data_IF_970655404746
#
_entry.id   IF_970655404746
#
_cell.length_a   1.000
_cell.length_b   1.000
_cell.length_c   1.000
_cell.angle_alpha   90.00
_cell.angle_beta   90.00
_cell.angle_gamma   90.00
#
_symmetry.space_group_name_H-M   'P 1'
#
loop_
_entity.id
_entity.type
_entity.pdbx_description
1 polymer ?
#
# COMPACT_ATOMS: atom_id res chain seq x y z
N UNK A 1 -6.61 -9.52 -16.89
CA UNK A 1 -6.87 -8.44 -15.92
C UNK A 1 -5.01 -8.42 -15.40
N UNK A 2 -4.84 -7.27 -15.99
CA UNK A 2 -3.46 -6.93 -15.58
C UNK A 2 -3.09 -7.21 -13.90
N UNK A 3 -2.37 -7.66 -13.53
CA UNK A 3 -1.75 -7.90 -12.12
C UNK A 3 -1.74 -6.24 -11.77
N UNK A 4 -1.94 -4.99 -11.55
CA UNK A 4 -1.52 -4.11 -11.47
C UNK A 4 -1.28 -3.55 -10.07
N UNK A 5 -0.12 -3.33 -9.84
CA UNK A 5 0.45 -2.84 -8.57
C UNK A 5 -0.47 -2.11 -7.91
N UNK A 6 -0.44 -2.31 -6.22
CA UNK A 6 -1.51 -1.62 -5.44
C UNK A 6 -1.13 -0.38 -5.23
N UNK A 7 -1.78 0.33 -6.14
CA UNK A 7 -1.69 1.59 -6.38
C UNK A 7 -1.47 2.75 -5.32
N UNK A 8 -0.48 2.80 -4.93
CA UNK A 8 -0.29 4.03 -3.97
C UNK A 8 -1.24 4.84 -3.66
N UNK A 9 -1.85 5.42 -5.18
CA UNK A 9 -3.10 6.82 -4.57
C UNK A 9 -4.55 5.80 -4.56
N UNK A 10 -4.66 4.69 -4.72
CA UNK A 10 -6.00 3.96 -4.37
C UNK A 10 -5.76 3.66 -3.05
N UNK A 11 -4.44 3.79 -1.80
CA UNK A 11 -4.76 3.48 -0.92
C UNK A 11 -4.84 4.14 -0.05
N UNK A 12 -4.20 5.67 -0.70
CA UNK A 12 -4.05 6.51 -0.05
C UNK A 12 -5.72 7.38 -0.45
N UNK A 13 -6.30 7.49 -1.20
CA UNK A 13 -7.86 7.56 -1.40
C UNK A 13 -8.87 7.19 -0.53
N UNK A 14 -8.29 5.63 0.10
CA UNK A 14 -9.15 4.56 0.54
C UNK A 14 -9.16 5.49 2.37
N UNK A 15 -7.55 5.91 2.19
CA UNK A 15 -7.52 6.14 3.71
C UNK A 15 -8.36 7.73 4.04
N UNK A 16 -8.14 8.26 2.86
CA UNK A 16 -8.64 9.78 3.18
C UNK A 16 -10.44 9.50 3.08
N UNK A 17 -10.83 8.44 2.65
CA UNK A 17 -12.70 8.45 2.87
C UNK A 17 -12.98 7.51 4.14
N UNK A 18 -11.87 6.60 4.65
CA UNK A 18 -11.87 6.36 5.71
C UNK A 18 -11.82 7.55 6.86
N UNK A 19 -11.06 8.38 7.07
CA UNK A 19 -10.28 9.85 7.64
C UNK A 19 -12.23 10.58 7.54
N UNK A 20 -12.29 10.71 6.47
CA UNK A 20 -14.06 11.48 6.44
C UNK A 20 -14.98 11.15 7.11
N UNK A 21 -15.16 9.80 7.12
CA UNK A 21 -16.00 8.33 7.63
C UNK A 21 -15.87 8.63 8.64
N UNK A 22 -14.92 9.01 9.75
CA UNK A 22 -14.63 9.34 11.20
C UNK A 22 -14.99 10.41 11.64
N UNK A 23 -14.69 11.30 10.52
CA UNK A 23 -14.76 12.77 11.19
C UNK A 23 -16.38 13.02 11.44
N UNK A 24 -17.46 12.26 10.11
CA UNK A 24 -18.85 12.49 10.45
C UNK A 24 -19.31 11.74 11.54
N UNK A 25 -18.58 11.04 12.71
CA UNK A 25 -19.28 10.36 14.15
C UNK A 25 -19.94 11.72 14.43
N UNK A 26 -19.04 12.91 14.34
CA UNK A 26 -19.45 13.96 14.88
C UNK A 26 -20.29 14.69 14.77
N UNK A 27 -20.79 14.54 13.55
CA UNK A 27 -21.78 15.19 12.75
C UNK A 27 -23.30 14.41 12.78
N UNK A 28 -24.53 15.27 13.58
CA UNK A 28 -25.61 14.68 14.01
C UNK A 28 -27.15 14.36 12.86
N UNK A 29 -26.17 15.21 11.58
CA UNK A 29 -26.73 15.23 10.66
C UNK A 29 -26.28 13.69 9.26
N UNK A 30 -25.11 13.28 9.53
CA UNK A 30 -24.78 12.28 8.64
C UNK A 30 -25.30 10.99 8.75
N UNK A 31 -25.49 10.64 7.92
CA UNK A 31 -25.88 8.96 7.75
C UNK A 31 -25.31 7.56 8.11
N UNK A 32 -25.70 6.91 8.53
CA UNK A 32 -25.36 5.66 9.14
C UNK A 32 -24.13 5.37 8.50
N UNK A 33 -24.51 5.42 7.08
CA UNK A 33 -23.27 4.93 6.11
C UNK A 33 -22.06 5.36 5.76
N UNK A 34 -22.70 7.04 6.16
CA UNK A 34 -21.31 8.20 6.07
C UNK A 34 -20.28 8.00 7.62
N UNK A 35 -21.06 7.29 7.90
CA UNK A 35 -20.04 7.25 9.69
C UNK A 35 -18.95 6.03 9.82
N UNK A 36 -18.10 6.15 10.54
CA UNK A 36 -17.49 4.50 10.99
C UNK A 36 -17.09 4.36 12.25
N UNK A 37 -16.93 3.07 12.83
CA UNK A 37 -16.47 2.78 13.82
C UNK A 37 -14.97 2.83 13.83
N UNK A 38 -14.13 3.88 15.55
CA UNK A 38 -12.98 3.86 15.65
C UNK A 38 -12.00 2.40 15.49
N UNK A 39 -12.52 1.59 15.81
CA UNK A 39 -11.87 0.45 15.64
C UNK A 39 -11.66 -0.12 14.10
N UNK A 40 -12.45 0.12 13.41
CA UNK A 40 -12.50 -0.48 11.97
C UNK A 40 -11.32 0.36 11.20
N UNK A 41 -11.29 2.29 11.51
CA UNK A 41 -10.55 2.92 10.93
C UNK A 41 -9.41 2.85 11.62
N UNK A 42 -9.02 2.23 12.62
CA UNK A 42 -7.72 1.77 12.99
C UNK A 42 -7.18 0.87 12.51
N UNK A 43 -8.02 -0.36 12.33
CA UNK A 43 -7.72 -1.19 11.42
C UNK A 43 -7.33 -0.97 10.11
N UNK A 44 -8.14 0.23 9.27
CA UNK A 44 -7.90 0.41 8.56
C UNK A 44 -6.16 1.03 7.82
N UNK A 45 -5.90 2.49 8.97
CA UNK A 45 -4.73 3.02 8.81
C UNK A 45 -3.72 1.91 9.18
N UNK A 46 -3.65 0.69 9.74
CA UNK A 46 -2.88 -0.40 10.12
C UNK A 46 -2.83 -1.03 8.58
N UNK A 47 -3.17 -1.24 8.03
CA UNK A 47 -3.07 -2.04 6.56
C UNK A 47 -2.82 -0.95 5.71
N UNK A 48 -2.85 0.60 5.72
CA UNK A 48 -2.32 1.56 4.99
C UNK A 48 -0.87 1.65 5.39
N UNK A 49 -0.43 1.41 6.93
CA UNK A 49 1.02 1.65 6.91
C UNK A 49 1.62 0.54 6.49
N UNK A 50 1.06 -1.03 6.71
CA UNK A 50 1.73 -1.95 6.53
C UNK A 50 1.99 -2.17 4.52
N UNK A 51 0.97 -1.44 3.47
CA UNK A 51 1.36 -1.15 2.46
C UNK A 51 2.47 -0.68 2.24
N UNK A 52 2.51 0.91 2.77
CA UNK A 52 3.54 1.85 2.66
C UNK A 52 5.17 1.13 3.05
N UNK A 53 4.58 0.59 3.87
CA UNK A 53 6.25 -0.23 4.26
C UNK A 53 6.66 -1.49 3.24
N UNK A 54 5.76 -2.01 2.47
CA UNK A 54 6.10 -2.27 1.89
C UNK A 54 6.38 -2.10 0.66
N UNK A 55 5.79 -1.02 0.15
CA UNK A 55 6.59 -0.24 -0.87
C UNK A 55 8.03 0.24 -0.75
N UNK A 56 8.11 0.41 0.41
CA UNK A 56 9.78 0.85 1.03
C UNK A 56 10.63 0.36 0.62
N UNK A 57 10.29 -0.63 1.22
CA UNK A 57 11.25 -2.32 1.10
C UNK A 57 11.60 -2.40 -0.39
N UNK A 58 10.33 -2.53 -1.42
CA UNK A 58 10.55 -2.61 -2.95
C UNK A 58 11.58 -1.75 -3.60
N UNK A 59 11.53 -0.63 -3.45
CA UNK A 59 12.10 0.85 -2.97
C UNK A 59 13.50 0.35 -2.61
N UNK A 60 13.81 0.52 -1.30
CA UNK A 60 15.20 0.14 -1.26
C UNK A 60 15.70 -1.11 -1.81
N UNK A 61 15.08 -2.31 -2.49
CA UNK A 61 15.66 -3.65 -3.31
C UNK A 61 16.32 -2.97 -4.43
N UNK A 62 15.54 -2.14 -5.00
CA UNK A 62 15.80 -1.61 -6.47
C UNK A 62 16.53 -0.70 -6.39
N UNK A 63 17.04 -0.02 -4.85
CA UNK A 63 17.91 0.78 -4.48
C UNK A 63 19.57 0.21 -4.84
N UNK A 64 19.13 -1.28 -3.74
CA UNK A 64 20.13 -2.10 -4.08
C UNK A 64 20.90 -2.66 -5.35
N UNK A 65 19.73 -3.37 -6.32
CA UNK A 65 20.03 -3.45 -7.42
C UNK A 65 20.72 -2.92 -8.38
N UNK A 66 20.60 -1.48 -8.02
CA UNK A 66 21.53 -0.10 -9.06
C UNK A 66 22.66 -0.15 -8.95
N UNK A 67 23.51 -0.50 -7.63
CA UNK A 67 24.43 -0.73 -6.71
C UNK A 67 24.86 -1.61 -6.76
N UNK A 68 24.64 -2.54 -7.36
CA UNK A 68 25.21 -4.24 -6.79
C UNK A 68 26.15 -4.40 -8.04
N UNK A 69 27.24 -5.16 -7.59
CA UNK A 69 28.10 -5.54 -8.37
C UNK A 69 28.06 -6.13 -9.99
N UNK A 70 27.07 -7.26 -9.37
CA UNK A 70 26.31 -8.20 -10.12
C UNK A 70 24.66 -8.15 -10.18
N UNK A 71 24.16 -7.13 -11.07
CA UNK A 71 23.07 -6.73 -10.84
C UNK A 71 22.36 -8.25 -12.10
N UNK A 72 22.19 -9.14 -12.41
CA UNK A 72 21.67 -9.59 -12.46
C UNK A 72 21.51 -10.98 -11.58
N UNK A 73 22.31 -11.21 -10.81
CA UNK A 73 22.42 -11.90 -9.82
C UNK A 73 21.12 -11.80 -8.42
N UNK A 74 21.39 -10.37 -8.35
CA UNK A 74 20.61 -9.69 -7.52
C UNK A 74 19.07 -9.49 -8.17
N UNK A 75 18.77 -9.24 -9.73
CA UNK A 75 17.28 -9.51 -10.25
C UNK A 75 16.45 -10.45 -9.78
N UNK A 76 17.63 -11.61 -9.98
CA UNK A 76 16.75 -13.34 -9.46
C UNK A 76 16.42 -13.31 -8.39
N UNK A 77 17.39 -13.04 -7.20
CA UNK A 77 17.13 -12.94 -5.88
C UNK A 77 15.69 -12.06 -5.83
N UNK A 78 15.35 -10.83 -6.26
CA UNK A 78 14.48 -10.25 -5.79
C UNK A 78 13.50 -10.67 -6.55
N UNK A 79 13.32 -11.58 -7.77
CA UNK A 79 11.96 -11.52 -8.29
C UNK A 79 11.69 -13.42 -7.58
N UNK A 80 12.88 -13.91 -6.90
CA UNK A 80 12.60 -15.05 -6.25
C UNK A 80 11.74 -14.64 -4.78
N UNK A 81 12.25 -13.57 -4.20
CA UNK A 81 11.65 -12.95 -3.17
C UNK A 81 10.21 -12.59 -3.24
N UNK A 82 9.92 -12.57 -4.38
CA UNK A 82 8.30 -11.92 -4.91
C UNK A 82 8.06 -10.38 -4.38
N UNK A 83 9.57 -9.93 -4.00
CA UNK A 83 10.11 -8.41 -3.99
C UNK A 83 9.35 -7.31 -5.68
N UNK A 84 10.26 -8.18 -7.05
CA UNK A 84 10.07 -7.73 -7.77
C UNK A 84 9.02 -8.22 -8.72
N UNK A 85 8.45 -8.12 -9.58
CA UNK A 85 7.86 -8.83 -10.45
C UNK A 85 8.43 -8.74 -12.03
N UNK A 86 8.35 -10.24 -12.89
CA UNK A 86 8.76 -9.86 -13.84
C UNK A 86 7.47 -9.32 -14.71
N UNK A 87 7.97 -8.32 -14.71
CA UNK A 87 7.20 -7.47 -16.40
C UNK A 87 6.57 -7.63 -17.72
N UNK A 88 7.12 -9.15 -18.05
CA UNK A 88 7.23 -9.48 -19.43
C UNK A 88 6.75 -10.55 -19.29
N UNK A 89 5.34 -10.62 -18.85
CA UNK A 89 4.25 -11.44 -19.14
C UNK A 89 2.58 -10.75 -19.18
#
# INVERSE_FOLDING_TARGET
MKKGSTDLDKIIAHMDEAMWMLKNNNDPNASANEKMDVETAKAMAGLGKVAVEGYKVKAQALGIMSKADNPATTKQLLLESGIANDESK
#
